data_IF_157187673986
#
_entry.id   IF_157187673986
#
_cell.length_a   1.000
_cell.length_b   1.000
_cell.length_c   1.000
_cell.angle_alpha   90.00
_cell.angle_beta   90.00
_cell.angle_gamma   90.00
#
_symmetry.space_group_name_H-M   'P 1'
#
loop_
_entity.id
_entity.type
_entity.pdbx_description
1 polymer ?
#
# COMPACT_ATOMS: atom_id res chain seq x y z
N UNK A 1 -40.88 28.30 0.11
CA UNK A 1 -41.76 26.79 0.30
C UNK A 1 -41.12 25.74 0.76
N UNK A 2 -42.18 25.11 1.62
CA UNK A 2 -41.04 24.08 2.66
C UNK A 2 -41.42 23.03 1.47
N UNK A 3 -40.32 22.10 0.72
CA UNK A 3 -40.39 21.16 0.30
C UNK A 3 -40.73 19.85 1.01
N UNK A 4 -41.60 19.21 1.32
CA UNK A 4 -41.71 17.41 1.98
C UNK A 4 -40.05 17.08 2.50
N UNK A 5 -40.34 16.97 3.84
CA UNK A 5 -39.30 15.70 3.83
C UNK A 5 -40.28 13.97 4.20
N UNK A 6 -39.87 13.17 3.04
CA UNK A 6 -40.55 11.95 2.60
C UNK A 6 -39.13 11.22 3.51
N UNK A 7 -39.79 10.29 4.40
CA UNK A 7 -38.64 9.11 5.18
C UNK A 7 -39.29 7.87 4.94
N UNK A 8 -38.11 7.10 4.23
CA UNK A 8 -38.91 6.27 4.01
C UNK A 8 -37.94 4.78 4.74
N UNK A 9 -39.08 3.79 5.48
CA UNK A 9 -38.70 3.16 6.34
C UNK A 9 -39.12 1.70 5.98
N UNK A 10 -38.06 0.62 6.18
CA UNK A 10 -38.61 -0.84 5.82
C UNK A 10 -39.45 -1.44 6.88
N UNK A 11 -40.18 -2.02 5.68
CA UNK A 11 -41.42 -2.88 6.60
C UNK A 11 -41.79 -4.62 7.35
N UNK A 12 -41.61 -4.07 8.63
CA UNK A 12 -41.27 -5.26 9.47
C UNK A 12 -43.17 -5.54 9.82
N UNK A 13 -43.33 -6.49 8.78
CA UNK A 13 -44.38 -7.79 9.34
C UNK A 13 -45.77 -6.80 8.84
N UNK A 14 -47.07 -7.69 9.21
CA UNK A 14 -48.47 -7.14 8.89
C UNK A 14 -49.04 -6.28 9.77
N UNK A 15 -49.14 -5.15 10.16
CA UNK A 15 -49.09 -4.02 10.89
C UNK A 15 -49.58 -2.86 10.04
N UNK A 16 -50.48 -1.75 9.47
CA UNK A 16 -50.06 -1.11 8.82
C UNK A 16 -50.00 0.33 9.61
N UNK A 17 -49.48 0.48 10.81
CA UNK A 17 -49.19 1.48 11.50
C UNK A 17 -48.13 0.76 12.64
N UNK A 18 -46.83 1.40 12.66
CA UNK A 18 -45.71 1.29 13.59
C UNK A 18 -45.39 2.69 14.24
N UNK A 19 -45.74 2.76 15.42
CA UNK A 19 -45.33 4.20 16.16
C UNK A 19 -43.87 4.01 16.98
N UNK A 20 -42.88 4.53 16.17
CA UNK A 20 -41.43 4.44 16.83
C UNK A 20 -41.21 5.72 17.71
N UNK A 21 -40.87 5.45 18.69
CA UNK A 21 -40.68 6.83 19.58
C UNK A 21 -38.94 7.19 19.65
N UNK A 22 -38.27 7.78 18.17
CA UNK A 22 -37.12 8.35 18.42
C UNK A 22 -37.36 9.19 19.44
N UNK A 23 -35.97 9.46 20.49
CA UNK A 23 -35.75 10.71 21.38
C UNK A 23 -35.02 11.42 20.31
N UNK A 24 -35.65 12.65 20.14
CA UNK A 24 -35.23 14.15 19.05
C UNK A 24 -33.73 14.09 19.54
N UNK A 25 -33.40 13.59 20.43
CA UNK A 25 -31.77 13.80 20.78
C UNK A 25 -30.66 13.04 19.46
N UNK A 26 -31.34 11.84 19.36
CA UNK A 26 -30.61 10.93 17.77
C UNK A 26 -31.12 11.53 16.54
N UNK A 27 -32.25 12.50 16.32
CA UNK A 27 -31.95 13.01 14.84
C UNK A 27 -31.60 14.44 14.92
N UNK A 28 -30.41 14.54 14.14
CA UNK A 28 -29.36 15.49 13.80
C UNK A 28 -30.00 16.15 12.18
N UNK A 29 -30.84 17.21 12.53
CA UNK A 29 -31.30 18.06 11.12
C UNK A 29 -29.98 19.15 10.67
N UNK A 30 -29.32 18.55 9.96
CA UNK A 30 -28.17 19.56 9.25
C UNK A 30 -28.74 20.52 8.15
N UNK A 31 -28.97 21.46 7.77
CA UNK A 31 -29.71 22.25 7.08
C UNK A 31 -28.92 23.78 6.57
N UNK A 32 -27.97 22.85 5.50
CA UNK A 32 -27.19 23.89 4.60
C UNK A 32 -27.82 24.53 3.71
N UNK A 33 -27.80 25.78 3.60
CA UNK A 33 -27.93 26.28 1.88
C UNK A 33 -27.46 26.04 1.09
N UNK A 34 -28.23 25.73 -0.21
CA UNK A 34 -27.46 25.70 -1.46
C UNK A 34 -26.56 25.90 -2.34
N UNK A 35 -26.42 27.29 -1.84
CA UNK A 35 -25.24 28.37 -1.90
C UNK A 35 -24.24 28.03 -1.91
N UNK A 36 -24.01 27.69 -0.22
CA UNK A 36 -22.87 27.27 0.43
C UNK A 36 -22.57 26.15 -0.15
N UNK A 37 -23.29 24.93 -0.42
CA UNK A 37 -23.00 23.96 -1.02
C UNK A 37 -22.38 23.76 -1.92
N UNK A 38 -23.10 24.60 -3.31
CA UNK A 38 -22.22 24.82 -4.42
C UNK A 38 -21.14 25.46 -4.47
N UNK A 39 -20.79 26.46 -3.80
CA UNK A 39 -19.20 27.19 -3.53
C UNK A 39 -18.68 25.64 -2.83
N UNK A 40 -18.54 25.35 -1.83
CA UNK A 40 -17.88 23.64 -1.95
C UNK A 40 -17.24 23.26 -2.77
N UNK A 41 -18.81 23.00 -3.39
CA UNK A 41 -18.37 22.02 -4.84
C UNK A 41 -17.35 22.37 -5.20
N UNK A 42 -18.00 23.76 -6.06
CA UNK A 42 -16.83 24.79 -6.66
C UNK A 42 -15.48 24.51 -6.16
N UNK A 43 -15.01 24.89 -5.23
CA UNK A 43 -13.59 24.92 -4.64
C UNK A 43 -12.91 23.26 -4.70
N UNK A 44 -13.76 22.72 -4.16
CA UNK A 44 -13.26 21.18 -4.54
C UNK A 44 -12.53 20.79 -6.21
N UNK A 45 -13.12 21.46 -7.03
CA UNK A 45 -13.21 21.45 -8.82
C UNK A 45 -12.45 22.01 -9.31
N UNK A 46 -11.79 23.51 -8.07
CA UNK A 46 -10.54 23.74 -8.61
C UNK A 46 -9.67 23.57 -7.90
N UNK A 47 -9.86 22.99 -7.08
CA UNK A 47 -8.28 21.82 -6.50
C UNK A 47 -8.14 20.88 -6.71
N UNK A 48 -9.24 20.10 -8.46
CA UNK A 48 -9.14 18.65 -8.59
C UNK A 48 -7.74 18.47 -9.24
N UNK A 49 -7.15 17.14 -9.00
CA UNK A 49 -6.34 16.54 -9.65
C UNK A 49 -6.90 16.07 -11.20
N UNK A 50 -5.81 16.90 -11.73
CA UNK A 50 -6.40 16.44 -13.65
C UNK A 50 -5.56 15.19 -14.36
N UNK A 51 -5.90 15.28 -15.55
CA UNK A 51 -5.20 13.60 -16.16
C UNK A 51 -5.27 12.80 -15.13
N UNK A 52 -5.76 12.15 -14.89
CA UNK A 52 -5.78 11.01 -13.81
C UNK A 52 -5.42 9.95 -14.76
N UNK A 53 -4.62 9.02 -14.85
CA UNK A 53 -4.07 8.07 -15.18
C UNK A 53 -4.16 6.95 -14.20
N UNK A 54 -4.62 5.68 -14.33
CA UNK A 54 -4.80 4.73 -13.45
C UNK A 54 -4.13 3.50 -14.41
N UNK A 55 -2.91 3.05 -13.69
CA UNK A 55 -2.51 1.53 -13.36
C UNK A 55 -2.39 0.63 -12.75
N UNK A 56 -1.91 -0.75 -12.89
CA UNK A 56 -2.31 -1.93 -11.70
C UNK A 56 -1.36 -0.93 -9.97
N UNK A 57 0.41 -0.81 -10.50
CA UNK A 57 0.63 -0.51 -9.55
C UNK A 57 0.73 1.05 -9.37
N UNK A 58 0.08 1.65 -10.24
CA UNK A 58 0.13 3.14 -10.70
C UNK A 58 -0.56 4.35 -10.92
N UNK A 59 -0.29 5.21 -10.57
CA UNK A 59 -1.32 6.54 -10.76
C UNK A 59 -0.72 7.66 -11.10
N UNK A 60 -0.73 7.89 -12.22
CA UNK A 60 -0.28 9.74 -12.32
C UNK A 60 -1.46 10.57 -12.30
N UNK A 61 -1.18 11.85 -12.13
CA UNK A 61 -1.99 12.83 -12.04
C UNK A 61 -0.97 13.99 -12.10
N UNK A 62 -2.05 15.02 -13.12
CA UNK A 62 -1.11 16.55 -12.84
C UNK A 62 -1.70 17.79 -12.27
N UNK A 63 -1.39 18.39 -11.48
CA UNK A 63 -1.97 19.81 -10.81
C UNK A 63 -1.27 21.17 -11.70
N UNK A 64 -2.19 21.86 -11.47
CA UNK A 64 -1.56 23.47 -11.44
C UNK A 64 -1.99 24.40 -10.04
N UNK A 65 -0.98 24.18 -9.42
CA UNK A 65 -1.54 25.19 -7.78
C UNK A 65 -0.88 26.46 -7.82
N UNK A 66 -1.90 27.43 -7.29
CA UNK A 66 -0.96 28.70 -6.96
C UNK A 66 0.43 29.04 -6.04
N UNK A 67 0.03 27.72 -5.18
CA UNK A 67 0.12 27.74 -3.72
C UNK A 67 0.76 26.23 -3.35
N UNK A 68 1.24 26.64 -2.28
CA UNK A 68 1.94 24.31 -1.81
C UNK A 68 0.42 23.94 -0.94
N UNK A 69 -0.20 22.74 -1.66
CA UNK A 69 -1.09 22.28 -0.76
C UNK A 69 -0.77 20.95 -0.19
N UNK A 70 -1.80 20.32 0.25
CA UNK A 70 -2.36 19.11 1.14
C UNK A 70 -3.23 18.62 0.17
N UNK A 71 -2.84 17.72 -0.79
CA UNK A 71 -3.86 17.07 -1.58
C UNK A 71 -4.11 15.76 -1.05
N UNK A 72 -5.36 15.52 -1.39
CA UNK A 72 -6.47 13.76 -0.38
C UNK A 72 -6.61 13.23 -1.81
N UNK A 73 -6.19 12.23 -1.71
CA UNK A 73 -6.77 11.11 -2.48
C UNK A 73 -7.61 10.18 -1.71
N UNK A 74 -8.99 9.61 -2.81
CA UNK A 74 -9.66 8.79 -2.52
C UNK A 74 -9.15 7.24 -1.92
N UNK A 75 -7.63 7.31 -2.11
CA UNK A 75 -7.28 6.02 -1.92
C UNK A 75 -6.87 5.64 0.02
N UNK A 76 -7.34 4.65 0.42
CA UNK A 76 -6.57 4.11 1.56
C UNK A 76 -5.28 4.56 2.08
N UNK A 77 -5.10 4.97 3.15
CA UNK A 77 -3.41 5.18 2.93
C UNK A 77 -3.18 3.61 3.76
N UNK A 78 -1.96 3.60 2.87
CA UNK A 78 -1.09 2.29 3.07
C UNK A 78 0.63 2.97 2.82
N UNK A 79 0.98 2.56 3.96
CA UNK A 79 2.61 2.47 4.24
C UNK A 79 3.55 2.14 2.64
N UNK A 80 2.81 1.31 2.10
CA UNK A 80 3.64 1.01 0.58
C UNK A 80 3.59 1.87 -0.29
N UNK A 81 2.50 3.57 -0.38
CA UNK A 81 2.13 4.26 -1.17
C UNK A 81 3.42 5.34 -0.88
N UNK A 82 4.17 5.70 -2.24
CA UNK A 82 4.73 6.61 -2.67
C UNK A 82 4.63 7.87 -3.49
N UNK A 83 5.02 8.62 -3.89
CA UNK A 83 4.38 9.56 -4.55
C UNK A 83 6.01 10.96 -5.00
N UNK A 84 6.24 10.80 -6.08
CA UNK A 84 6.78 11.31 -6.67
C UNK A 84 6.84 12.48 -7.46
N UNK A 85 7.19 13.77 -7.49
CA UNK A 85 6.61 15.26 -7.95
C UNK A 85 7.62 15.02 -9.09
N UNK A 86 7.24 15.25 -10.24
CA UNK A 86 8.00 15.78 -11.24
C UNK A 86 7.76 17.32 -11.88
N UNK A 87 9.14 18.22 -11.32
CA UNK A 87 8.65 19.07 -11.34
C UNK A 87 8.72 19.84 -12.85
N UNK A 88 8.63 21.20 -13.26
CA UNK A 88 8.72 21.85 -14.42
C UNK A 88 10.30 21.48 -15.00
N UNK A 89 11.23 21.55 -14.10
CA UNK A 89 12.50 21.83 -14.47
C UNK A 89 12.79 20.49 -14.91
N UNK A 90 12.17 19.36 -14.45
CA UNK A 90 12.24 17.55 -15.04
C UNK A 90 13.10 16.95 -13.88
N UNK A 91 13.21 17.39 -13.16
CA UNK A 91 13.26 16.93 -11.93
C UNK A 91 12.64 16.14 -11.10
N UNK A 92 12.90 15.20 -10.24
CA UNK A 92 11.69 14.46 -9.53
C UNK A 92 12.20 14.76 -8.34
N UNK A 93 11.29 15.19 -7.08
CA UNK A 93 10.83 15.40 -5.83
C UNK A 93 9.92 14.77 -5.64
N UNK A 94 10.60 14.12 -4.22
CA UNK A 94 9.80 12.83 -3.38
C UNK A 94 8.82 13.63 -2.33
N UNK A 95 7.20 13.67 -2.71
CA UNK A 95 6.70 14.37 -1.88
C UNK A 95 6.29 13.49 -0.84
N UNK A 96 6.23 14.37 0.38
CA UNK A 96 6.12 14.05 1.73
C UNK A 96 4.25 13.32 2.07
N UNK A 97 3.95 12.05 2.42
CA UNK A 97 2.96 11.14 2.89
C UNK A 97 2.76 11.72 4.03
N UNK A 98 1.51 11.32 3.77
CA UNK A 98 0.29 11.91 4.97
C UNK A 98 -0.84 10.57 5.60
N UNK A 99 -1.35 10.27 6.55
CA UNK A 99 -2.47 9.74 6.78
C UNK A 99 -3.28 11.08 7.28
N UNK A 100 -4.15 11.25 6.29
CA UNK A 100 -5.11 12.00 6.93
C UNK A 100 -6.40 11.57 7.77
N UNK A 101 -7.31 12.19 8.33
CA UNK A 101 -8.46 11.79 9.06
C UNK A 101 -9.27 10.92 8.26
N UNK A 102 -9.86 10.14 8.46
CA UNK A 102 -10.75 8.96 7.86
C UNK A 102 -9.47 7.91 6.71
N UNK A 103 -8.66 7.79 7.57
CA UNK A 103 -7.33 6.71 7.07
C UNK A 103 -7.42 6.98 5.54
N UNK A 104 -7.45 8.13 4.62
CA UNK A 104 -7.25 8.50 3.70
C UNK A 104 -5.54 8.67 2.91
N UNK A 105 -5.15 8.54 2.56
CA UNK A 105 -4.01 9.02 1.73
C UNK A 105 -4.08 10.56 1.22
N UNK A 106 -2.79 11.18 2.03
CA UNK A 106 -2.56 12.62 1.50
C UNK A 106 -1.26 12.98 0.94
N UNK A 107 -1.03 13.88 0.18
CA UNK A 107 1.12 14.06 0.37
C UNK A 107 0.54 15.46 -0.35
N UNK A 108 1.82 16.09 0.49
CA UNK A 108 2.40 17.33 0.40
C UNK A 108 2.74 17.76 -1.14
N UNK A 109 2.11 18.89 -2.05
CA UNK A 109 1.79 18.71 -3.16
C UNK A 109 2.64 20.34 -3.54
N UNK A 110 3.23 20.50 -3.93
CA UNK A 110 4.55 21.78 -4.21
C UNK A 110 4.12 22.54 -5.44
N UNK A 111 3.98 23.85 -5.39
CA UNK A 111 3.14 25.12 -5.95
C UNK A 111 3.72 24.55 -7.94
N UNK A 112 2.51 25.17 -8.76
CA UNK A 112 3.08 25.05 -9.94
C UNK A 112 2.59 24.15 -11.02
N UNK A 113 3.15 23.98 -11.86
CA UNK A 113 1.96 22.62 -12.89
C UNK A 113 3.42 21.44 -12.65
N UNK A 114 2.60 20.52 -11.55
CA UNK A 114 3.83 19.27 -11.61
C UNK A 114 2.94 18.27 -12.25
N UNK A 115 3.80 17.33 -12.65
CA UNK A 115 3.11 15.83 -12.86
C UNK A 115 3.40 14.81 -11.44
N UNK A 116 2.60 13.83 -10.90
CA UNK A 116 2.88 13.34 -9.92
C UNK A 116 2.41 12.13 -10.31
N UNK A 117 3.47 11.22 -9.70
CA UNK A 117 3.52 9.64 -9.75
C UNK A 117 3.40 9.21 -8.64
N UNK A 118 2.52 8.82 -8.17
CA UNK A 118 2.03 7.60 -7.52
C UNK A 118 2.61 6.32 -7.71
N UNK A 119 3.23 5.40 -6.97
CA UNK A 119 3.76 4.16 -7.14
C UNK A 119 3.48 3.31 -5.39
N UNK A 120 2.98 2.12 -6.16
CA UNK A 120 2.87 1.35 -5.07
C UNK A 120 4.29 0.07 -4.52
N UNK A 121 4.78 0.15 -3.70
CA UNK A 121 5.85 -0.51 -2.93
C UNK A 121 5.56 -1.53 -1.95
N UNK A 122 5.86 -2.76 -1.89
CA UNK A 122 5.51 -3.83 -0.71
C UNK A 122 6.54 -3.27 0.38
N UNK A 123 6.24 -2.72 1.44
CA UNK A 123 7.94 -2.65 2.35
C UNK A 123 8.16 -3.63 2.55
N UNK A 124 9.32 -3.80 3.16
CA UNK A 124 10.32 -4.84 3.42
C UNK A 124 10.24 -5.89 2.23
N UNK A 125 10.28 -6.01 1.02
CA UNK A 125 10.31 -6.53 -0.21
C UNK A 125 11.75 -6.81 0.02
N UNK A 126 12.16 -5.53 -0.27
CA UNK A 126 14.06 -6.00 -0.33
C UNK A 126 14.63 -6.53 0.71
N UNK A 127 13.96 -6.34 1.92
CA UNK A 127 14.73 -6.86 3.17
C UNK A 127 14.22 -8.48 3.05
N UNK A 128 13.06 -9.08 2.66
CA UNK A 128 13.19 -10.33 2.40
C UNK A 128 13.77 -10.64 1.12
N UNK A 129 14.35 -10.25 0.33
CA UNK A 129 15.11 -10.92 -0.64
C UNK A 129 16.34 -11.08 -0.02
N UNK A 130 16.97 -9.53 0.83
CA UNK A 130 18.02 -9.94 1.37
C UNK A 130 18.67 -10.98 2.79
N UNK A 131 17.47 -11.61 2.92
CA UNK A 131 17.01 -12.42 4.05
C UNK A 131 17.29 -13.79 3.57
N UNK A 132 16.51 -13.64 1.85
CA UNK A 132 16.31 -15.01 0.94
C UNK A 132 18.09 -15.91 0.75
N UNK A 133 18.49 -14.41 0.21
CA UNK A 133 19.77 -14.54 -0.28
C UNK A 133 20.78 -15.05 0.93
N UNK A 134 20.69 -14.40 2.06
CA UNK A 134 21.57 -14.33 3.23
C UNK A 134 21.10 -16.30 3.37
N UNK A 135 19.81 -16.56 3.94
CA UNK A 135 19.95 -18.27 4.06
C UNK A 135 20.33 -19.05 2.78
N UNK A 136 20.34 -18.89 1.35
CA UNK A 136 20.98 -19.71 0.57
C UNK A 136 22.46 -19.68 0.55
N UNK A 137 23.30 -18.78 1.18
CA UNK A 137 24.61 -18.96 1.28
C UNK A 137 24.70 -19.62 2.46
N UNK A 138 24.12 -19.25 3.03
CA UNK A 138 24.35 -20.74 4.67
C UNK A 138 23.96 -22.14 4.01
N UNK A 139 23.38 -21.88 3.22
CA UNK A 139 22.62 -23.63 3.25
C UNK A 139 23.83 -24.19 2.15
N UNK A 140 24.06 -23.19 0.91
CA UNK A 140 25.33 -23.63 0.00
C UNK A 140 26.09 -24.18 1.14
N UNK A 141 27.34 -23.29 1.50
CA UNK A 141 28.36 -23.26 2.70
C UNK A 141 28.29 -24.64 3.06
N UNK A 142 27.10 -24.84 4.49
CA UNK A 142 26.65 -26.26 4.71
C UNK A 142 26.04 -27.41 3.89
N UNK A 143 25.82 -27.28 2.71
CA UNK A 143 25.67 -28.67 2.06
C UNK A 143 27.03 -28.90 1.61
N UNK A 144 27.97 -27.73 0.48
CA UNK A 144 29.38 -27.90 0.30
C UNK A 144 30.18 -28.56 1.69
N UNK A 145 29.71 -28.23 2.68
CA UNK A 145 30.63 -28.90 4.15
C UNK A 145 30.22 -30.50 4.36
N UNK A 146 28.75 -30.54 3.91
CA UNK A 146 28.65 -32.26 4.00
C UNK A 146 28.87 -33.05 2.99
N UNK A 147 29.12 -32.13 1.63
CA UNK A 147 29.59 -33.22 0.80
C UNK A 147 31.16 -33.45 0.44
N UNK A 148 31.68 -32.39 1.16
CA UNK A 148 33.20 -32.79 1.52
C UNK A 148 33.56 -33.81 2.65
N UNK A 149 32.82 -33.61 3.64
CA UNK A 149 33.04 -34.63 4.91
C UNK A 149 32.54 -35.92 4.11
N UNK A 150 31.53 -36.17 3.45
CA UNK A 150 30.98 -37.45 2.96
C UNK A 150 32.01 -38.20 2.28
N UNK A 151 32.99 -37.01 1.11
CA UNK A 151 33.95 -37.85 0.38
C UNK A 151 35.22 -38.05 1.18
N UNK A 152 35.40 -37.54 1.88
CA UNK A 152 36.63 -37.78 3.26
C UNK A 152 36.14 -39.44 3.55
N UNK A 153 35.24 -39.15 4.34
CA UNK A 153 34.36 -40.87 4.81
C UNK A 153 34.75 -41.54 3.96
N UNK A 154 34.26 -41.61 2.54
CA UNK A 154 34.44 -42.77 1.56
C UNK A 154 36.02 -42.85 1.27
N UNK A 155 36.60 -41.93 1.50
CA UNK A 155 38.07 -41.98 0.87
C UNK A 155 38.65 -42.59 2.19
N UNK A 156 38.31 -42.30 3.10
CA UNK A 156 39.23 -43.22 4.79
C UNK A 156 38.66 -44.17 4.97
N UNK A 157 37.23 -44.82 4.67
CA UNK A 157 36.73 -46.26 4.21
C UNK A 157 37.61 -47.07 3.56
N UNK A 158 37.73 -46.25 2.24
CA UNK A 158 38.20 -47.37 1.00
C UNK A 158 39.54 -47.53 1.17
N UNK A 159 40.39 -46.55 1.93
CA UNK A 159 41.80 -46.57 2.56
C UNK A 159 41.77 -47.83 3.18
N UNK A 160 41.36 -47.82 4.37
CA UNK A 160 40.87 -48.90 5.14
C UNK A 160 40.72 -50.53 4.83
N UNK A 161 39.39 -50.09 4.18
CA UNK A 161 39.14 -51.89 3.47
C UNK A 161 40.22 -52.39 2.39
N UNK A 162 41.23 -51.55 1.70
CA UNK A 162 42.38 -52.07 1.32
C UNK A 162 43.27 -52.26 2.23
N UNK A 163 43.48 -51.91 2.67
CA UNK A 163 44.45 -52.31 3.96
C UNK A 163 44.15 -53.50 4.50
N UNK A 164 42.78 -53.92 4.99
CA UNK A 164 42.88 -55.19 5.46
C UNK A 164 42.94 -56.56 4.38
N UNK A 165 42.32 -55.94 3.27
CA UNK A 165 42.36 -56.91 2.32
C UNK A 165 43.73 -57.38 2.21
N UNK A 166 45.08 -56.14 1.96
CA UNK A 166 46.43 -56.43 1.47
C UNK A 166 47.15 -57.45 2.80
N UNK A 167 46.44 -56.85 3.90
CA UNK A 167 47.01 -58.00 5.50
C UNK A 167 46.45 -59.60 5.12
N UNK A 168 45.20 -59.66 5.13
CA UNK A 168 44.97 -61.11 4.83
C UNK A 168 45.60 -61.73 3.34
N UNK A 169 46.01 -60.99 2.29
CA UNK A 169 46.93 -62.15 1.63
C UNK A 169 48.65 -61.99 1.81
N UNK A 170 48.55 -61.89 2.76
CA UNK A 170 50.32 -62.31 3.23
C UNK A 170 50.46 -62.71 4.55
N UNK A 171 49.55 -63.50 4.88
CA UNK A 171 49.42 -64.55 6.27
C UNK A 171 48.55 -66.06 5.76
#
# INVERSE_FOLDING_TARGET
KVKNIVLYWPKYGNSFTHKHKVALSTINFVVEDYSLMQNKISMLKEGSLLNVKKSVNSYSFSSNYDEDQIVVTQLGFDKGWSVKAKLEDGNYADCQTYKLDGGLFGFFAPKGNNTYIMQYKTINADLGLYLGLASLIIYISYATYCHYEKKKKHMEFSVFSNMVYFTNELM
#
